data_IF_097744950673
#
_entry.id   IF_097744950673
#
_cell.length_a   1.000
_cell.length_b   1.000
_cell.length_c   1.000
_cell.angle_alpha   90.00
_cell.angle_beta   90.00
_cell.angle_gamma   90.00
#
_symmetry.space_group_name_H-M   'P 1'
#
loop_
_entity.id
_entity.type
_entity.pdbx_description
1 polymer ?
#
# COMPACT_ATOMS: atom_id res chain seq x y z
N UNK A 1 58.28 -45.29 -21.90
CA UNK A 1 57.71 -44.25 -20.41
C UNK A 1 57.65 -43.26 -21.17
N UNK A 2 56.23 -42.76 -21.47
CA UNK A 2 55.51 -41.90 -21.88
C UNK A 2 54.18 -41.20 -21.79
N UNK A 3 53.64 -41.56 -20.75
CA UNK A 3 51.87 -41.84 -20.57
C UNK A 3 51.55 -41.35 -18.78
N UNK A 4 52.13 -40.21 -18.33
CA UNK A 4 51.79 -39.81 -16.83
C UNK A 4 51.69 -38.68 -16.98
N UNK A 5 51.85 -37.67 -17.67
CA UNK A 5 51.88 -36.17 -17.85
C UNK A 5 50.68 -35.54 -18.14
N UNK A 6 49.43 -36.49 -18.75
CA UNK A 6 48.36 -35.36 -19.75
C UNK A 6 46.82 -35.64 -18.02
N UNK A 7 47.39 -36.36 -17.27
CA UNK A 7 46.06 -36.30 -16.25
C UNK A 7 45.85 -35.02 -15.13
N UNK A 8 46.86 -34.23 -15.02
CA UNK A 8 47.01 -33.48 -14.06
C UNK A 8 46.46 -31.66 -14.58
N UNK A 9 45.96 -31.75 -15.58
CA UNK A 9 45.48 -30.56 -16.80
C UNK A 9 44.28 -29.99 -16.56
N UNK A 10 43.72 -31.01 -16.60
CA UNK A 10 41.95 -31.00 -16.20
C UNK A 10 41.29 -31.06 -15.07
N UNK A 11 41.83 -31.35 -13.70
CA UNK A 11 41.41 -31.01 -12.27
C UNK A 11 41.25 -29.67 -12.10
N UNK A 12 41.44 -28.65 -12.47
CA UNK A 12 41.77 -27.10 -11.55
C UNK A 12 40.16 -26.76 -12.55
N UNK A 13 40.27 -27.55 -13.67
CA UNK A 13 38.55 -26.54 -14.52
C UNK A 13 37.76 -27.60 -14.01
N UNK A 14 37.09 -28.20 -13.18
CA UNK A 14 35.82 -28.92 -12.79
C UNK A 14 35.79 -28.17 -11.59
N UNK A 15 36.63 -27.98 -10.75
CA UNK A 15 36.50 -27.15 -9.60
C UNK A 15 35.72 -25.96 -9.74
N UNK A 16 36.47 -25.10 -10.65
CA UNK A 16 35.53 -23.82 -11.11
C UNK A 16 33.78 -23.53 -11.36
N UNK A 17 33.46 -24.69 -12.21
CA UNK A 17 32.40 -25.04 -12.42
C UNK A 17 31.61 -25.37 -11.75
N UNK A 18 31.68 -25.69 -10.37
CA UNK A 18 30.81 -26.18 -8.93
C UNK A 18 30.93 -24.44 -7.96
N UNK A 19 31.50 -24.00 -8.62
CA UNK A 19 31.27 -22.51 -7.51
C UNK A 19 30.63 -20.72 -7.97
N UNK A 20 29.78 -21.23 -9.32
CA UNK A 20 28.83 -20.61 -10.16
C UNK A 20 27.19 -21.38 -9.71
N UNK A 21 27.23 -21.74 -8.31
CA UNK A 21 25.76 -22.06 -8.11
C UNK A 21 24.70 -20.61 -8.39
N UNK A 22 24.02 -20.38 -9.20
CA UNK A 22 23.30 -19.01 -8.95
C UNK A 22 22.31 -19.51 -7.51
N UNK A 23 22.29 -18.77 -6.44
CA UNK A 23 21.55 -18.47 -5.36
C UNK A 23 20.27 -18.26 -6.14
N UNK A 24 19.54 -19.37 -6.55
CA UNK A 24 18.01 -18.99 -6.12
C UNK A 24 17.24 -18.01 -4.93
N UNK A 25 17.68 -16.60 -5.48
CA UNK A 25 16.85 -15.66 -4.51
C UNK A 25 15.85 -15.95 -4.22
N UNK A 26 15.03 -16.75 -3.28
CA UNK A 26 13.29 -16.59 -3.48
C UNK A 26 13.06 -15.44 -3.64
N UNK A 27 12.92 -14.83 -4.49
CA UNK A 27 12.14 -13.50 -4.97
C UNK A 27 10.97 -14.53 -4.95
N UNK A 28 10.06 -13.79 -4.21
CA UNK A 28 8.41 -13.89 -4.16
C UNK A 28 7.96 -13.39 -5.14
N UNK A 29 7.09 -13.92 -5.77
CA UNK A 29 6.73 -13.64 -7.36
C UNK A 29 5.67 -12.92 -6.97
N UNK A 30 5.60 -11.89 -7.14
CA UNK A 30 4.97 -10.00 -7.26
C UNK A 30 3.63 -10.63 -6.94
N UNK A 31 3.45 -11.37 -8.23
CA UNK A 31 1.67 -11.58 -8.57
C UNK A 31 1.11 -12.54 -7.63
N UNK A 32 1.98 -13.19 -6.91
CA UNK A 32 1.17 -14.43 -6.02
C UNK A 32 1.25 -13.23 -4.56
N UNK A 33 1.83 -12.36 -4.49
CA UNK A 33 1.87 -11.20 -3.37
C UNK A 33 0.46 -10.50 -3.20
N UNK A 34 0.40 -10.19 -4.56
CA UNK A 34 -0.54 -9.37 -4.91
C UNK A 34 -1.84 -10.29 -4.95
N UNK A 35 -1.80 -10.73 -5.75
CA UNK A 35 -3.27 -12.10 -5.48
C UNK A 35 -3.42 -12.21 -4.24
N UNK A 36 -2.20 -12.63 -2.90
CA UNK A 36 -2.79 -12.75 -1.08
C UNK A 36 -3.68 -11.70 -1.16
N UNK A 37 -2.08 -10.70 -1.32
CA UNK A 37 -3.10 -9.67 -0.41
C UNK A 37 -4.74 -9.04 -1.01
N UNK A 38 -4.95 -8.87 -2.43
CA UNK A 38 -6.55 -8.52 -2.65
C UNK A 38 -7.07 -9.21 -2.20
N UNK A 39 -7.20 -10.71 -2.23
CA UNK A 39 -7.68 -11.46 -1.32
C UNK A 39 -8.99 -11.77 -0.51
N UNK A 40 -7.52 -10.71 0.53
CA UNK A 40 -8.55 -10.08 1.71
C UNK A 40 -9.05 -8.77 2.12
N UNK A 41 -9.53 -8.43 0.54
CA UNK A 41 -9.68 -6.51 0.47
C UNK A 41 -11.20 -6.86 0.31
N UNK A 42 -12.03 -5.92 0.08
CA UNK A 42 -13.68 -5.99 0.28
C UNK A 42 -13.72 -6.48 -1.38
N UNK A 43 -12.72 -5.77 -2.29
CA UNK A 43 -12.85 -5.47 -3.52
C UNK A 43 -11.55 -5.39 -4.30
N UNK A 44 -11.82 -7.10 -4.44
CA UNK A 44 -10.13 -7.83 -4.78
C UNK A 44 -10.35 -6.88 -6.63
N UNK A 45 -10.72 -6.29 -7.47
CA UNK A 45 -10.76 -5.54 -8.97
C UNK A 45 -10.06 -4.42 -8.49
N UNK A 46 -10.36 -3.36 -7.58
CA UNK A 46 -10.16 -2.39 -7.55
C UNK A 46 -8.56 -2.50 -6.83
N UNK A 47 -8.44 -3.10 -5.79
CA UNK A 47 -6.64 -3.62 -5.03
C UNK A 47 -6.14 -4.17 -6.20
N UNK A 48 -6.31 -5.08 -7.30
CA UNK A 48 -5.70 -5.54 -8.28
C UNK A 48 -4.89 -4.54 -9.51
N UNK A 49 -6.64 -3.72 -9.34
CA UNK A 49 -6.34 -2.63 -11.00
C UNK A 49 -4.87 -1.64 -10.04
N UNK A 50 -5.15 -1.35 -9.06
CA UNK A 50 -4.37 -0.35 -8.12
C UNK A 50 -2.93 -0.84 -8.04
N UNK A 51 -2.13 -2.06 -8.05
CA UNK A 51 -1.24 -2.68 -7.92
C UNK A 51 -0.64 -1.94 -9.72
N UNK A 52 -1.21 -3.02 -10.18
CA UNK A 52 -1.29 -3.16 -11.85
C UNK A 52 -1.00 -1.72 -12.54
N UNK A 53 -1.71 -0.95 -12.35
CA UNK A 53 -1.55 0.52 -12.83
C UNK A 53 -0.22 1.44 -12.26
N UNK A 54 0.45 0.70 -11.01
CA UNK A 54 1.62 1.76 -10.28
C UNK A 54 3.04 0.53 -10.13
N UNK A 55 2.39 -0.80 -10.75
CA UNK A 55 3.74 -1.06 -10.64
C UNK A 55 5.02 -0.92 -11.51
N UNK A 56 6.48 -0.37 -11.00
CA UNK A 56 7.41 0.16 -11.47
C UNK A 56 8.11 -0.53 -12.12
N UNK A 57 8.25 -2.10 -11.97
CA UNK A 57 9.08 -3.09 -12.48
C UNK A 57 8.49 -4.57 -12.33
N UNK A 58 8.19 -5.75 -13.54
CA UNK A 58 7.94 -6.27 -13.23
C UNK A 58 8.33 -7.65 -12.47
N UNK A 59 9.79 -7.17 -11.54
CA UNK A 59 10.40 -7.83 -10.70
C UNK A 59 10.12 -6.84 -9.03
N UNK A 60 9.09 -6.34 -8.79
CA UNK A 60 8.75 -5.54 -7.51
C UNK A 60 8.91 -6.54 -6.27
N UNK A 61 9.47 -5.91 -5.51
CA UNK A 61 9.16 -6.95 -4.28
C UNK A 61 8.23 -6.20 -3.19
N UNK A 62 7.61 -6.90 -1.72
CA UNK A 62 7.08 -6.28 -1.00
C UNK A 62 7.08 -4.91 -0.46
N UNK A 63 8.12 -4.28 -0.47
CA UNK A 63 8.30 -3.39 -0.16
C UNK A 63 8.07 -1.84 -1.30
N UNK A 64 8.71 -2.77 -2.71
CA UNK A 64 7.20 -1.90 -3.96
C UNK A 64 6.08 -1.82 -3.88
N UNK A 65 5.41 -2.53 -3.53
CA UNK A 65 4.09 -2.75 -3.28
C UNK A 65 3.59 -2.00 -2.01
N UNK A 66 4.24 -2.13 -0.70
CA UNK A 66 3.79 -1.30 0.29
C UNK A 66 4.39 0.58 -0.40
N UNK A 67 5.22 0.67 -1.16
CA UNK A 67 5.26 1.84 -1.46
C UNK A 67 4.32 2.56 -2.37
N UNK A 68 3.82 1.58 -3.20
CA UNK A 68 2.40 2.15 -4.40
C UNK A 68 1.19 2.03 -2.98
N UNK A 69 0.65 1.43 -1.88
CA UNK A 69 -0.14 1.19 -1.10
C UNK A 69 -0.10 2.82 -0.43
N UNK A 70 0.67 3.32 0.45
CA UNK A 70 0.91 4.39 0.81
C UNK A 70 1.13 5.43 -0.16
N UNK A 71 1.74 5.68 -0.90
CA UNK A 71 1.46 6.68 -2.26
C UNK A 71 -0.15 7.14 -3.00
N UNK A 72 -0.48 5.72 -3.12
CA UNK A 72 -2.26 6.02 -3.70
C UNK A 72 -2.98 6.17 -2.58
N UNK A 73 -2.77 5.49 -0.92
CA UNK A 73 -3.79 6.17 -0.09
C UNK A 73 -3.20 7.95 0.16
N UNK A 74 -2.40 8.17 0.42
CA UNK A 74 -1.69 9.75 0.78
C UNK A 74 -2.22 10.38 -0.89
N UNK A 75 -2.29 10.38 -1.95
CA UNK A 75 -2.85 10.67 -2.84
C UNK A 75 -4.60 10.91 -3.06
N UNK A 76 -5.00 9.77 -2.66
CA UNK A 76 -6.64 9.88 -2.46
C UNK A 76 -7.12 10.55 -1.22
N UNK A 77 -6.43 10.40 0.17
CA UNK A 77 -6.62 11.19 1.17
C UNK A 77 -6.64 12.66 0.77
N UNK A 78 -5.34 13.59 0.23
CA UNK A 78 -5.28 14.56 -0.79
C UNK A 78 -6.50 15.34 -1.78
N UNK A 79 -6.40 14.43 -2.74
CA UNK A 79 -7.57 14.40 -3.65
C UNK A 79 -9.28 14.33 -2.89
N UNK A 80 -9.15 13.43 -1.90
CA UNK A 80 -10.52 14.09 -1.52
C UNK A 80 -10.85 15.15 -0.53
N UNK A 81 -9.89 15.10 0.13
CA UNK A 81 -10.03 16.09 1.15
C UNK A 81 -10.48 17.42 0.32
N UNK A 82 -9.52 18.36 -0.40
CA UNK A 82 -9.58 19.06 -1.68
C UNK A 82 -10.94 19.22 -2.20
N UNK A 83 -11.58 17.82 -1.76
CA UNK A 83 -12.92 17.33 -2.72
C UNK A 83 -13.91 17.96 -1.79
N UNK A 84 -13.49 17.47 -0.41
CA UNK A 84 -14.33 18.02 0.52
C UNK A 84 -14.52 19.68 1.29
N UNK A 85 -13.31 20.17 0.99
CA UNK A 85 -12.97 21.77 1.18
C UNK A 85 -13.86 22.39 0.12
N UNK A 86 -14.28 22.04 -1.53
CA UNK A 86 -14.81 22.50 -2.37
C UNK A 86 -16.63 22.47 -1.72
N UNK A 87 -17.40 20.69 -1.29
CA UNK A 87 -18.62 21.00 -0.84
C UNK A 87 -18.47 21.50 0.21
N UNK A 88 -17.84 21.91 1.20
CA UNK A 88 -17.97 22.54 2.24
C UNK A 88 -18.15 24.08 1.92
N UNK A 89 -17.64 24.87 1.06
CA UNK A 89 -17.86 26.02 0.50
C UNK A 89 -19.48 26.46 -0.15
N UNK A 90 -19.78 25.30 -0.88
CA UNK A 90 -21.20 25.40 -1.19
C UNK A 90 -22.04 25.01 -0.79
N UNK A 91 -21.94 24.08 0.46
CA UNK A 91 -23.40 23.43 1.18
C UNK A 91 -23.73 24.30 2.16
N UNK A 92 -24.92 25.03 2.10
CA UNK A 92 -26.10 25.44 2.85
C UNK A 92 -27.01 24.43 4.15
N UNK A 93 -26.61 23.66 3.55
CA UNK A 93 -27.65 22.36 4.41
C UNK A 93 -26.88 22.11 5.60
N UNK A 94 -27.59 22.15 6.91
CA UNK A 94 -26.84 22.26 8.14
C UNK A 94 -26.02 21.28 8.06
N UNK A 95 -27.07 19.67 8.09
CA UNK A 95 -26.53 18.45 8.56
C UNK A 95 -25.33 18.26 7.91
N UNK A 96 -25.57 18.34 6.39
CA UNK A 96 -24.38 18.08 5.44
C UNK A 96 -23.37 18.65 5.72
N UNK A 97 -23.32 20.21 5.94
CA UNK A 97 -21.99 20.74 6.15
C UNK A 97 -21.54 19.91 7.74
N UNK A 98 -22.54 20.03 8.58
CA UNK A 98 -21.79 19.14 9.59
C UNK A 98 -21.07 17.86 9.40
N UNK A 99 -21.63 17.06 9.01
CA UNK A 99 -21.33 16.19 8.09
C UNK A 99 -19.60 15.88 7.73
N UNK A 100 -20.25 16.95 6.68
CA UNK A 100 -18.39 17.47 5.54
C UNK A 100 -17.72 17.78 6.57
N UNK A 101 -17.90 18.37 7.57
CA UNK A 101 -16.32 18.82 8.84
C UNK A 101 -16.26 17.77 8.94
N UNK A 102 -16.62 16.88 9.95
CA UNK A 102 -16.08 15.45 10.51
C UNK A 102 -15.37 15.08 9.46
N UNK A 103 -15.70 14.74 8.07
CA UNK A 103 -15.10 14.60 7.45
C UNK A 103 -13.61 15.17 6.48
N UNK A 104 -14.11 16.33 6.76
CA UNK A 104 -12.71 17.57 6.60
C UNK A 104 -11.88 16.55 7.53
N UNK A 105 -11.73 17.05 8.77
CA UNK A 105 -11.11 16.35 9.70
C UNK A 105 -10.66 14.98 9.50
N UNK A 106 -11.30 13.87 9.30
CA UNK A 106 -11.08 12.85 9.57
C UNK A 106 -10.18 12.56 7.56
N UNK A 107 -10.17 13.01 7.35
CA UNK A 107 -9.12 12.99 5.61
C UNK A 107 -8.16 13.64 6.11
N UNK A 108 -8.20 14.77 6.93
CA UNK A 108 -6.53 15.48 7.37
C UNK A 108 -5.88 14.53 8.17
N UNK A 109 -7.04 13.69 8.87
CA UNK A 109 -5.72 12.96 9.89
C UNK A 109 -5.04 11.16 8.78
N UNK A 110 -5.75 11.07 7.92
CA UNK A 110 -5.14 10.58 6.93
C UNK A 110 -4.35 10.70 6.26
N UNK A 111 -4.41 12.04 5.61
CA UNK A 111 -3.55 12.47 4.77
C UNK A 111 -2.40 12.69 5.42
N UNK A 112 -2.62 12.79 6.90
CA UNK A 112 -1.05 13.58 7.58
C UNK A 112 -0.29 11.99 8.10
N UNK A 113 -1.23 10.98 8.69
CA UNK A 113 -0.82 9.97 8.84
C UNK A 113 -0.03 8.95 7.63
N UNK A 114 -0.80 9.49 6.59
CA UNK A 114 0.19 8.70 5.56
C UNK A 114 1.64 9.53 4.88
N UNK A 115 2.00 10.96 4.83
CA UNK A 115 2.55 11.54 5.15
C UNK A 115 4.17 11.12 5.75
N UNK A 116 3.44 10.76 6.85
CA UNK A 116 4.10 10.13 8.29
C UNK A 116 5.07 8.53 7.64
N UNK A 117 3.68 8.00 7.42
CA UNK A 117 4.34 6.37 6.77
C UNK A 117 5.44 6.93 5.66
N UNK A 118 4.66 7.25 4.93
CA UNK A 118 6.06 7.48 3.85
C UNK A 118 7.20 8.05 4.26
N UNK A 119 7.43 9.00 4.70
CA UNK A 119 8.78 9.41 5.48
C UNK A 119 9.53 8.11 6.24
N UNK A 120 8.89 7.27 7.14
CA UNK A 120 9.12 6.13 7.30
C UNK A 120 9.56 5.15 6.94
N UNK A 121 8.80 4.79 5.51
CA UNK A 121 9.30 3.95 4.52
C UNK A 121 10.35 4.09 4.08
N UNK A 122 10.95 5.49 3.57
CA UNK A 122 11.99 5.89 3.36
C UNK A 122 13.45 6.20 4.04
N UNK A 123 12.87 6.18 5.36
CA UNK A 123 14.25 5.96 6.20
C UNK A 123 14.09 4.27 6.68
N UNK A 124 13.25 3.52 6.43
CA UNK A 124 13.27 2.26 6.54
C UNK A 124 12.93 1.52 8.02
N UNK A 125 12.36 2.43 8.19
CA UNK A 125 11.76 2.43 9.48
C UNK A 125 10.21 1.78 9.39
N UNK A 126 10.04 0.77 9.36
CA UNK A 126 9.18 -0.18 8.84
C UNK A 126 7.85 0.13 9.77
N UNK A 127 7.98 0.11 11.10
CA UNK A 127 8.05 -0.05 12.60
C UNK A 127 7.51 1.09 12.79
N UNK A 128 7.82 2.33 12.53
CA UNK A 128 7.42 3.13 12.06
C UNK A 128 6.52 3.56 11.28
N UNK A 129 6.43 3.26 9.89
CA UNK A 129 5.47 3.09 9.25
C UNK A 129 4.19 2.54 9.29
N UNK A 130 4.09 1.55 10.01
CA UNK A 130 2.94 0.63 10.64
C UNK A 130 2.19 1.85 11.72
N UNK A 131 2.94 2.15 12.61
CA UNK A 131 2.36 2.89 13.41
C UNK A 131 2.03 4.69 12.95
N UNK A 132 2.66 4.91 12.23
CA UNK A 132 1.80 5.88 11.23
C UNK A 132 0.82 6.17 10.82
N UNK A 133 0.26 4.58 10.13
CA UNK A 133 -1.16 4.22 9.33
C UNK A 133 -1.85 3.87 10.77
N UNK A 134 -1.81 3.30 11.83
CA UNK A 134 -2.61 2.70 12.66
C UNK A 134 -3.96 3.68 12.93
N UNK A 135 -3.90 4.67 13.14
CA UNK A 135 -5.29 5.54 13.20
C UNK A 135 -5.79 5.53 12.11
N UNK A 136 -5.62 5.68 10.83
CA UNK A 136 -6.00 5.83 9.04
C UNK A 136 -7.50 4.94 9.00
N UNK A 137 -7.89 3.51 9.42
CA UNK A 137 -8.97 2.81 9.71
C UNK A 137 -10.00 3.87 10.36
N UNK A 138 -9.80 4.33 11.74
CA UNK A 138 -10.23 5.03 12.73
C UNK A 138 -10.86 6.06 12.21
N UNK A 139 -10.31 6.74 11.58
CA UNK A 139 -10.54 8.20 11.01
C UNK A 139 -11.16 8.12 9.72
N UNK A 140 -11.20 7.28 9.04
CA UNK A 140 -11.86 6.71 7.62
C UNK A 140 -13.10 6.57 7.94
N UNK A 141 -13.46 5.72 8.66
CA UNK A 141 -15.10 5.35 9.93
C UNK A 141 -15.98 6.28 10.17
N UNK A 142 -15.01 7.25 10.73
CA UNK A 142 -15.94 8.52 11.41
C UNK A 142 -16.29 9.59 10.95
N UNK A 143 -15.98 9.78 9.34
CA UNK A 143 -16.55 9.88 8.15
C UNK A 143 -17.72 9.62 7.56
N UNK A 144 -17.12 8.03 7.58
CA UNK A 144 -17.93 7.23 6.50
C UNK A 144 -19.65 7.08 7.76
N UNK A 145 -19.13 6.93 9.25
CA UNK A 145 -20.60 6.81 10.23
C UNK A 145 -20.94 8.11 10.39
N UNK A 146 -20.93 9.43 10.01
CA UNK A 146 -21.57 10.72 10.52
C UNK A 146 -22.86 10.39 9.29
N UNK A 147 -22.53 10.07 8.26
CA UNK A 147 -23.52 10.22 7.05
C UNK A 147 -24.93 9.07 7.23
N UNK A 148 -24.09 7.79 8.06
CA UNK A 148 -25.22 7.24 8.72
C UNK A 148 -25.83 7.43 10.27
N UNK A 149 -25.67 8.16 10.91
CA UNK A 149 -26.24 9.33 11.86
C UNK A 149 -27.32 10.15 11.61
N UNK A 150 -28.50 10.03 12.43
CA UNK A 150 -29.43 10.62 12.01
C UNK A 150 -29.16 12.24 11.89
N UNK A 151 -29.37 13.49 11.66
CA UNK A 151 -30.45 13.55 10.63
C UNK A 151 -30.16 12.41 8.91
N UNK A 152 -29.17 11.37 9.06
CA UNK A 152 -28.78 11.50 7.36
C UNK A 152 -28.67 11.49 6.32
N UNK A 153 -27.87 12.90 6.59
CA UNK A 153 -27.85 13.57 4.81
C UNK A 153 -27.22 12.59 3.67
N UNK A 154 -27.62 12.89 2.90
CA UNK A 154 -26.94 12.10 1.19
C UNK A 154 -25.96 12.31 1.47
N UNK A 155 -24.84 10.85 1.33
CA UNK A 155 -23.09 10.70 1.26
C UNK A 155 -23.09 11.41 0.12
N UNK A 156 -22.00 12.18 -0.54
CA UNK A 156 -21.23 12.65 -1.35
C UNK A 156 -20.15 12.07 -1.65
N UNK A 157 -19.60 11.43 -0.77
CA UNK A 157 -18.30 10.79 -0.75
C UNK A 157 -18.54 8.96 -0.68
N UNK A 158 -19.35 8.33 -0.75
CA UNK A 158 -19.59 7.29 -0.97
C UNK A 158 -18.34 6.64 -1.58
N UNK A 159 -18.40 6.62 -2.66
CA UNK A 159 -17.40 6.18 -3.49
C UNK A 159 -15.73 6.10 -3.17
N UNK A 160 -15.76 7.65 -2.79
CA UNK A 160 -14.10 7.82 -1.90
C UNK A 160 -14.17 7.54 -0.86
N UNK A 161 -14.75 7.37 -0.37
CA UNK A 161 -14.91 6.31 1.35
C UNK A 161 -14.79 4.83 1.23
N UNK A 162 -15.20 4.51 0.11
CA UNK A 162 -14.66 3.11 -0.63
C UNK A 162 -13.89 2.92 -0.52
N UNK A 163 -13.24 3.46 -1.62
CA UNK A 163 -11.90 3.29 -2.49
C UNK A 163 -10.87 3.51 -1.37
N UNK A 164 -10.85 4.89 -0.09
CA UNK A 164 -10.07 5.14 0.74
C UNK A 164 -9.76 3.72 1.92
N UNK A 165 -11.02 3.13 2.25
CA UNK A 165 -11.01 2.05 3.28
C UNK A 165 -10.14 1.01 2.60
N UNK A 166 -10.22 0.69 1.17
CA UNK A 166 -9.45 -0.24 0.68
C UNK A 166 -8.08 0.03 0.41
N UNK A 167 -7.94 1.15 0.30
CA UNK A 167 -5.97 1.48 0.02
C UNK A 167 -6.00 1.68 1.60
N UNK A 168 -6.41 1.81 2.26
CA UNK A 168 -6.00 1.76 3.82
C UNK A 168 -5.51 0.37 4.09
N UNK A 169 -6.61 -0.60 4.04
CA UNK A 169 -6.55 -2.05 4.19
C UNK A 169 -5.50 -2.33 3.43
N UNK A 170 -4.93 -2.28 2.41
CA UNK A 170 -3.81 -2.43 1.63
C UNK A 170 -2.56 -2.09 1.97
N UNK A 171 -2.71 -1.27 2.34
CA UNK A 171 -1.44 -0.63 3.11
C UNK A 171 -1.09 -1.00 4.54
N UNK A 172 -2.46 -1.04 5.14
CA UNK A 172 -2.03 -2.05 6.26
C UNK A 172 -1.29 -3.72 6.21
N UNK A 173 -1.78 -3.98 4.98
CA UNK A 173 -1.53 -5.73 5.11
C UNK A 173 -0.14 -5.92 4.19
N UNK A 174 -0.14 -5.05 3.27
CA UNK A 174 1.52 -4.68 2.96
C UNK A 174 2.55 -4.55 3.88
N UNK A 175 2.19 -3.42 4.95
CA UNK A 175 3.22 -2.86 6.19
C UNK A 175 3.49 -4.25 7.26
N UNK A 176 2.66 -5.27 6.92
CA UNK A 176 2.69 -6.47 7.59
C UNK A 176 3.42 -7.56 7.17
N UNK A 177 3.02 -7.43 6.10
CA UNK A 177 3.90 -8.23 5.05
C UNK A 177 5.76 -7.86 5.12
N UNK A 178 5.93 -6.65 5.03
CA UNK A 178 7.70 -6.11 5.28
C UNK A 178 8.23 -6.61 6.63
N UNK A 179 7.29 -7.20 7.58
CA UNK A 179 7.52 -7.06 9.27
C UNK A 179 7.66 -8.33 9.54
N UNK A 180 7.24 -9.35 9.08
CA UNK A 180 6.92 -10.84 8.78
C UNK A 180 8.34 -11.69 8.47
#
# INVERSE_FOLDING_TARGET
MAFAKCFYSLLPLLVIFLAIQPTLSNAQNPEEVINKICRSMEEFGFCNQTFHQNLRSPAATVADLAQITIEQASSNATNTHAFILNLLSETTEPALKNALTECENAYKIVGDSFQRALVSFNNKDYDGMRDAERDTPRAEASCTTTFNTPPNPVNPLDDRNRQMRILIAMAVVTASELTS
#
